data_IF_748417910752
#
_entry.id   IF_748417910752
#
_cell.length_a   1.000
_cell.length_b   1.000
_cell.length_c   1.000
_cell.angle_alpha   90.00
_cell.angle_beta   90.00
_cell.angle_gamma   90.00
#
_symmetry.space_group_name_H-M   'P 1'
#
loop_
_entity.id
_entity.type
_entity.pdbx_description
1 polymer ?
#
# COMPACT_ATOMS: atom_id res chain seq x y z
N UNK A 1 7.39 -15.20 23.57
CA UNK A 1 6.64 -16.21 22.83
C UNK A 1 5.86 -15.65 22.54
N UNK A 2 6.17 -15.80 20.91
CA UNK A 2 5.29 -14.74 19.49
C UNK A 2 3.88 -15.67 20.15
N UNK A 3 2.99 -14.88 19.81
CA UNK A 3 1.51 -14.92 19.11
C UNK A 3 0.92 -15.30 18.18
N UNK A 4 0.89 -16.48 17.77
CA UNK A 4 0.84 -16.88 16.39
C UNK A 4 -0.76 -16.63 16.07
N UNK A 5 -0.68 -14.98 15.60
CA UNK A 5 -2.32 -15.16 15.47
C UNK A 5 -2.21 -15.47 13.82
N UNK A 6 -2.76 -16.52 13.29
CA UNK A 6 -3.57 -16.58 11.96
C UNK A 6 -4.18 -15.46 11.84
N UNK A 7 -3.92 -14.66 10.75
CA UNK A 7 -5.21 -13.88 10.39
C UNK A 7 -5.60 -14.47 9.37
N UNK A 8 -7.43 -15.18 9.95
CA UNK A 8 -8.17 -15.17 8.72
C UNK A 8 -8.60 -13.59 8.20
N UNK A 9 -8.49 -13.76 6.96
CA UNK A 9 -8.95 -12.57 5.79
C UNK A 9 -10.11 -12.10 6.20
N UNK A 10 -10.22 -10.87 7.22
CA UNK A 10 -11.73 -9.79 6.92
C UNK A 10 -11.44 -10.08 8.09
N UNK A 11 -11.91 -8.65 9.21
CA UNK A 11 -12.24 -8.18 10.38
C UNK A 11 -13.46 -8.85 10.90
N UNK A 12 -14.11 -10.46 11.05
CA UNK A 12 -15.09 -10.83 11.52
C UNK A 12 -15.15 -10.42 13.02
N UNK A 13 -15.86 -9.76 13.92
CA UNK A 13 -16.31 -9.96 15.59
C UNK A 13 -16.59 -11.20 16.22
N UNK A 14 -15.67 -11.78 15.11
CA UNK A 14 -15.89 -13.71 16.52
C UNK A 14 -14.86 -14.17 16.21
N UNK A 15 -14.53 -14.63 17.46
CA UNK A 15 -13.06 -15.54 17.50
C UNK A 15 -13.65 -16.55 19.06
N UNK A 16 -12.74 -17.12 18.64
CA UNK A 16 -12.19 -18.34 19.93
C UNK A 16 -11.69 -17.71 20.84
N UNK A 17 -12.43 -17.66 22.54
CA UNK A 17 -11.97 -16.87 23.45
C UNK A 17 -11.55 -18.47 24.48
N UNK A 18 -10.54 -18.47 25.41
CA UNK A 18 -10.05 -19.85 26.47
C UNK A 18 -9.92 -18.90 27.63
N UNK A 19 -10.77 -19.81 28.35
CA UNK A 19 -10.95 -19.29 30.07
C UNK A 19 -10.59 -20.21 30.55
N UNK A 20 -9.67 -19.93 31.65
CA UNK A 20 -9.15 -21.13 32.68
C UNK A 20 -10.53 -21.42 33.65
N UNK A 21 -10.38 -22.98 34.04
CA UNK A 21 -11.62 -23.51 34.94
C UNK A 21 -10.76 -24.30 36.07
N UNK A 22 -11.51 -24.42 37.15
CA UNK A 22 -10.75 -25.23 38.06
C UNK A 22 -10.40 -26.95 37.26
N UNK A 23 -9.01 -27.22 38.20
CA UNK A 23 -8.82 -28.06 37.58
C UNK A 23 -8.16 -28.12 36.16
N UNK A 24 -7.03 -27.40 36.10
CA UNK A 24 -6.12 -27.28 34.93
C UNK A 24 -6.64 -27.33 33.51
N UNK A 25 -8.05 -27.05 33.42
CA UNK A 25 -9.11 -27.32 32.12
C UNK A 25 -9.34 -25.76 31.94
N UNK A 26 -9.39 -25.50 30.32
CA UNK A 26 -9.71 -24.40 30.08
C UNK A 26 -11.10 -24.39 29.22
N UNK A 27 -11.97 -24.03 29.25
CA UNK A 27 -13.52 -23.85 29.11
C UNK A 27 -12.82 -22.97 26.99
N UNK A 28 -13.67 -23.57 25.94
CA UNK A 28 -13.98 -22.82 24.81
C UNK A 28 -14.84 -21.96 24.82
N UNK A 29 -15.29 -20.99 24.45
CA UNK A 29 -15.73 -19.73 24.40
C UNK A 29 -15.88 -19.20 23.07
N UNK A 30 -17.00 -18.85 22.35
CA UNK A 30 -16.76 -17.99 21.28
C UNK A 30 -17.04 -16.44 21.42
N UNK A 31 -16.28 -15.70 21.03
CA UNK A 31 -16.52 -14.54 21.28
C UNK A 31 -16.84 -13.63 20.37
N UNK A 32 -18.07 -12.83 20.50
CA UNK A 32 -18.74 -11.82 19.84
C UNK A 32 -18.53 -10.62 20.27
N UNK A 33 -17.95 -9.92 19.21
CA UNK A 33 -17.73 -8.26 19.84
C UNK A 33 -19.36 -7.52 18.42
N UNK A 34 -20.03 -6.73 19.14
CA UNK A 34 -20.72 -5.94 18.32
C UNK A 34 -21.36 -4.75 19.78
N UNK A 35 -21.59 -3.67 19.02
CA UNK A 35 -21.91 -2.20 19.61
C UNK A 35 -20.99 -2.19 20.93
N UNK A 36 -19.78 -2.46 20.43
CA UNK A 36 -18.50 -1.99 21.89
C UNK A 36 -18.57 -2.76 22.56
N UNK A 37 -19.48 -3.97 23.06
CA UNK A 37 -19.31 -4.87 23.73
C UNK A 37 -18.93 -6.12 22.94
N UNK A 38 -18.22 -7.01 24.33
CA UNK A 38 -17.91 -8.56 24.16
C UNK A 38 -18.91 -9.10 24.64
N UNK A 39 -19.43 -10.44 23.88
CA UNK A 39 -20.76 -11.36 24.47
C UNK A 39 -19.87 -12.55 24.22
N UNK A 40 -20.49 -13.56 24.92
CA UNK A 40 -19.37 -14.52 25.11
C UNK A 40 -20.63 -15.95 25.39
N UNK A 41 -20.47 -16.82 24.25
CA UNK A 41 -21.15 -17.99 24.22
C UNK A 41 -20.51 -19.29 24.02
N UNK A 42 -21.26 -19.92 25.56
CA UNK A 42 -20.54 -21.54 25.97
C UNK A 42 -20.39 -22.50 24.96
N UNK A 43 -19.60 -22.79 24.58
CA UNK A 43 -19.37 -24.00 23.54
C UNK A 43 -19.56 -25.30 24.12
N UNK A 44 -19.60 -25.75 25.93
CA UNK A 44 -19.60 -26.58 26.13
C UNK A 44 -18.03 -27.26 25.95
N UNK A 45 -17.17 -27.09 25.12
CA UNK A 45 -15.90 -27.62 24.93
C UNK A 45 -14.78 -27.26 26.14
N UNK A 46 -14.02 -28.52 26.39
CA UNK A 46 -12.83 -28.17 27.38
C UNK A 46 -11.41 -28.80 26.79
N UNK A 47 -10.52 -27.63 26.75
CA UNK A 47 -9.30 -28.71 26.95
C UNK A 47 -8.50 -28.67 27.91
N UNK A 48 -7.78 -29.72 28.02
CA UNK A 48 -6.91 -30.42 28.84
C UNK A 48 -5.44 -29.36 28.87
N UNK A 49 -5.48 -29.27 30.27
CA UNK A 49 -3.61 -28.58 29.83
C UNK A 49 -2.65 -29.50 29.16
N UNK A 50 -1.91 -28.66 28.12
CA UNK A 50 -1.13 -29.48 27.42
C UNK A 50 0.68 -29.54 27.90
N UNK A 51 0.34 -30.51 28.88
CA UNK A 51 1.51 -30.59 29.11
C UNK A 51 2.63 -31.25 28.52
N UNK A 52 1.85 -32.89 27.65
CA UNK A 52 2.24 -33.85 27.34
C UNK A 52 1.88 -33.85 25.97
N UNK A 53 2.69 -34.60 24.89
CA UNK A 53 1.66 -34.91 23.57
C UNK A 53 0.98 -35.86 23.16
N UNK A 54 0.53 -36.39 24.36
CA UNK A 54 -0.91 -36.98 24.48
C UNK A 54 -2.05 -36.38 24.88
N UNK A 55 -1.68 -35.36 25.73
CA UNK A 55 -2.65 -34.29 25.97
C UNK A 55 -3.12 -33.59 24.40
N UNK A 56 -2.22 -33.02 23.38
CA UNK A 56 -2.49 -32.60 22.72
C UNK A 56 -3.49 -33.32 21.57
N UNK A 57 -2.89 -34.96 21.53
CA UNK A 57 -3.96 -35.69 20.90
C UNK A 57 -5.27 -34.99 21.35
N UNK A 58 -5.39 -35.71 22.16
CA UNK A 58 -6.62 -35.60 23.10
C UNK A 58 -7.48 -34.51 22.89
N UNK A 59 -6.69 -32.99 22.76
CA UNK A 59 -7.56 -31.79 22.56
C UNK A 59 -7.56 -31.69 21.28
N UNK A 60 -7.02 -32.44 20.19
CA UNK A 60 -7.21 -31.93 18.45
C UNK A 60 -8.61 -32.38 18.02
N UNK A 61 -9.49 -33.31 18.55
CA UNK A 61 -10.73 -33.28 17.82
C UNK A 61 -11.84 -32.27 18.76
N UNK A 62 -11.42 -32.37 19.68
CA UNK A 62 -12.22 -30.92 20.41
C UNK A 62 -11.89 -29.64 20.05
N UNK A 63 -10.82 -29.03 19.66
CA UNK A 63 -10.20 -28.20 18.77
C UNK A 63 -11.06 -28.11 17.37
N UNK A 64 -11.15 -29.23 16.70
CA UNK A 64 -11.88 -29.56 15.55
C UNK A 64 -13.26 -28.93 15.45
N UNK A 65 -14.08 -29.66 16.56
CA UNK A 65 -15.47 -29.17 17.18
C UNK A 65 -15.55 -27.72 17.45
N UNK A 66 -14.37 -27.18 18.05
CA UNK A 66 -14.58 -25.67 18.49
C UNK A 66 -14.82 -24.89 16.79
N UNK A 67 -13.82 -25.17 15.97
CA UNK A 67 -13.68 -24.38 14.85
C UNK A 67 -14.83 -24.58 14.12
N UNK A 68 -15.33 -25.31 14.07
CA UNK A 68 -16.78 -26.03 12.93
C UNK A 68 -17.72 -25.18 13.41
N UNK A 69 -18.06 -25.18 14.97
CA UNK A 69 -18.73 -24.17 15.47
C UNK A 69 -18.35 -22.69 15.43
N UNK A 70 -17.39 -22.40 15.16
CA UNK A 70 -16.79 -20.95 14.91
C UNK A 70 -17.05 -20.74 13.57
N UNK A 71 -16.96 -21.39 12.90
CA UNK A 71 -16.99 -21.61 11.05
C UNK A 71 -18.94 -21.12 10.80
N UNK A 72 -19.82 -22.25 11.69
CA UNK A 72 -20.95 -21.79 11.77
C UNK A 72 -21.50 -20.59 11.92
N UNK A 73 -21.06 -19.79 13.37
CA UNK A 73 -21.77 -18.51 13.43
C UNK A 73 -20.76 -17.60 12.59
N UNK A 74 -19.93 -17.67 12.10
CA UNK A 74 -19.37 -16.74 11.01
C UNK A 74 -20.06 -16.71 9.81
N UNK A 75 -20.56 -18.18 9.29
CA UNK A 75 -21.73 -18.10 8.24
C UNK A 75 -22.80 -17.48 8.50
N UNK A 76 -23.03 -17.49 9.77
CA UNK A 76 -24.50 -16.95 10.53
C UNK A 76 -24.57 -15.66 10.47
N UNK A 77 -23.48 -14.92 10.79
CA UNK A 77 -22.75 -13.59 10.78
C UNK A 77 -23.12 -13.41 9.22
N UNK A 78 -23.09 -14.15 8.06
CA UNK A 78 -22.80 -13.43 7.26
C UNK A 78 -24.17 -13.53 6.39
N UNK A 79 -24.95 -14.51 6.57
CA UNK A 79 -26.40 -14.73 6.47
C UNK A 79 -27.16 -13.73 7.17
N UNK A 80 -27.33 -13.52 8.09
CA UNK A 80 -27.96 -12.41 8.55
C UNK A 80 -27.42 -10.83 8.11
N UNK A 81 -26.09 -10.70 8.12
CA UNK A 81 -25.74 -9.59 7.33
C UNK A 81 -26.29 -9.15 5.55
N UNK A 82 -26.81 -10.26 4.60
CA UNK A 82 -27.43 -10.59 3.41
C UNK A 82 -28.71 -9.56 3.82
N UNK A 83 -28.54 -8.60 4.11
CA UNK A 83 -29.67 -7.78 3.83
C UNK A 83 -29.87 -7.97 2.32
N UNK A 84 -31.06 -7.77 1.68
CA UNK A 84 -31.39 -8.14 0.27
C UNK A 84 -30.66 -7.17 -0.09
N UNK A 85 -29.39 -7.66 -1.10
CA UNK A 85 -28.76 -7.12 -2.18
C UNK A 85 -29.90 -6.50 -2.77
N UNK A 86 -30.09 -4.66 -2.81
CA UNK A 86 -30.57 -3.43 -3.80
C UNK A 86 -29.29 -3.87 -4.83
N UNK A 87 -29.79 -4.41 -6.05
CA UNK A 87 -28.82 -5.01 -7.26
C UNK A 87 -28.30 -3.09 -7.42
N UNK A 88 -27.54 -2.98 -6.25
CA UNK A 88 -26.61 -1.85 -7.21
C UNK A 88 -26.42 -1.83 -8.83
N UNK A 89 -26.59 -0.90 -9.27
CA UNK A 89 -26.07 -0.73 -11.06
C UNK A 89 -24.78 -0.94 -10.87
N UNK A 90 -24.50 -2.45 -12.20
CA UNK A 90 -23.34 -2.73 -12.07
C UNK A 90 -22.43 -1.67 -12.59
N UNK A 91 -22.14 -1.70 -11.33
CA UNK A 91 -20.31 -0.26 -12.05
C UNK A 91 -19.19 -1.04 -12.55
N UNK A 92 -18.75 -0.59 -13.50
CA UNK A 92 -17.65 -0.90 -14.43
C UNK A 92 -16.90 -0.86 -14.02
N UNK A 93 -15.27 -1.70 -14.00
CA UNK A 93 -14.01 -1.18 -13.51
C UNK A 93 -13.38 0.05 -13.74
N UNK A 94 -13.72 0.67 -14.62
CA UNK A 94 -13.24 2.13 -14.85
C UNK A 94 -13.87 3.06 -13.93
N UNK A 95 -15.65 2.58 -13.42
CA UNK A 95 -15.75 3.45 -12.49
C UNK A 95 -15.94 3.40 -11.11
N UNK A 96 -15.60 2.13 -10.80
CA UNK A 96 -14.74 1.77 -9.66
C UNK A 96 -13.84 2.65 -9.57
N UNK A 97 -13.00 2.17 -10.38
CA UNK A 97 -11.33 3.74 -10.34
C UNK A 97 -11.25 4.42 -9.84
N UNK A 98 -12.75 5.73 -10.64
CA UNK A 98 -12.67 6.68 -10.76
C UNK A 98 -13.64 6.90 -8.99
N UNK A 99 -14.04 6.50 -8.07
CA UNK A 99 -14.55 6.35 -7.13
C UNK A 99 -13.01 5.78 -6.05
N UNK A 100 -12.25 5.24 -6.41
CA UNK A 100 -10.88 4.61 -5.37
C UNK A 100 -10.48 5.81 -5.38
N UNK A 101 -10.28 6.74 -6.53
CA UNK A 101 -9.41 8.12 -6.99
C UNK A 101 -9.76 9.28 -5.97
N UNK A 102 -11.31 9.30 -6.37
CA UNK A 102 -11.91 10.35 -5.25
C UNK A 102 -11.64 9.92 -3.77
N UNK A 103 -11.87 8.68 -3.16
CA UNK A 103 -11.33 8.39 -2.23
C UNK A 103 -9.69 8.64 -1.38
N UNK A 104 -9.04 8.71 -2.63
CA UNK A 104 -7.61 8.86 -2.03
C UNK A 104 -7.25 9.93 -2.41
N UNK A 105 -8.00 10.98 -2.96
CA UNK A 105 -8.14 12.29 -2.69
C UNK A 105 -9.01 12.97 -1.49
N UNK A 106 -9.47 12.40 -0.76
CA UNK A 106 -10.45 12.69 0.29
C UNK A 106 -9.74 11.80 1.41
N UNK A 107 -8.39 11.38 1.36
CA UNK A 107 -7.59 10.99 2.09
C UNK A 107 -6.59 11.88 2.15
N UNK A 108 -6.12 12.94 1.15
CA UNK A 108 -5.23 13.76 1.10
C UNK A 108 -4.15 13.18 0.55
N UNK A 109 -4.33 12.47 0.02
CA UNK A 109 -3.21 11.66 -1.20
C UNK A 109 -2.50 12.32 -1.85
N UNK A 110 -1.54 12.96 -2.02
CA UNK A 110 -0.86 14.00 -2.88
C UNK A 110 -0.26 13.60 -4.31
N UNK A 111 -0.77 11.79 -4.46
CA UNK A 111 -0.74 11.25 -5.55
C UNK A 111 -1.85 11.35 -6.55
N UNK A 112 -2.72 11.25 -5.77
CA UNK A 112 -3.99 11.24 -6.56
C UNK A 112 -4.79 11.76 -7.72
N UNK A 113 -4.08 12.99 -8.24
CA UNK A 113 -3.76 13.95 -9.43
C UNK A 113 -3.03 12.76 -10.35
N UNK A 114 -1.78 11.71 -10.42
CA UNK A 114 -1.30 11.06 -11.22
C UNK A 114 -2.96 10.54 -11.22
N UNK A 115 -3.62 9.79 -10.62
CA UNK A 115 -4.29 8.48 -10.45
C UNK A 115 -5.18 8.71 -11.79
N UNK A 116 -5.89 9.87 -11.71
CA UNK A 116 -6.89 10.49 -13.26
C UNK A 116 -5.83 10.28 -14.31
N UNK A 117 -4.78 10.19 -14.46
CA UNK A 117 -4.75 9.83 -15.80
C UNK A 117 -4.64 8.52 -15.89
N UNK A 118 -4.58 7.99 -15.03
CA UNK A 118 -4.45 5.94 -14.63
C UNK A 118 -5.89 5.62 -15.03
N UNK A 119 -6.92 6.31 -14.57
CA UNK A 119 -8.06 5.91 -14.90
C UNK A 119 -8.82 6.42 -16.29
N UNK A 120 -8.21 7.60 -16.99
CA UNK A 120 -8.18 7.37 -18.30
C UNK A 120 -7.81 6.22 -19.25
N UNK A 121 -6.48 5.71 -18.98
CA UNK A 121 -6.24 5.12 -19.44
C UNK A 121 -6.67 3.41 -19.53
N UNK A 122 -7.29 3.52 -18.06
CA UNK A 122 -8.24 2.17 -17.65
C UNK A 122 -9.27 2.30 -18.44
N UNK A 123 -9.90 3.47 -18.96
CA UNK A 123 -11.47 3.46 -19.81
C UNK A 123 -10.91 3.21 -21.19
N UNK A 124 -9.89 3.93 -21.84
CA UNK A 124 -9.50 3.59 -23.09
C UNK A 124 -9.20 1.88 -23.05
N UNK A 125 -9.02 1.36 -22.09
CA UNK A 125 -8.50 0.09 -22.48
C UNK A 125 -9.57 -1.02 -22.49
N UNK A 126 -10.44 -0.47 -21.49
CA UNK A 126 -12.05 -1.07 -21.19
C UNK A 126 -12.79 -0.32 -20.20
N UNK A 127 -13.60 0.23 -21.55
CA UNK A 127 -14.98 0.80 -20.48
C UNK A 127 -15.83 0.19 -20.17
N UNK A 128 -16.33 -0.81 -20.49
CA UNK A 128 -17.38 -1.96 -20.59
C UNK A 128 -17.32 -3.31 -19.43
N UNK A 129 -16.45 -3.76 -19.34
CA UNK A 129 -16.33 -5.11 -18.05
C UNK A 129 -16.70 -3.99 -16.74
N UNK A 130 -17.65 -5.20 -16.37
CA UNK A 130 -17.85 -5.26 -14.59
C UNK A 130 -17.25 -5.11 -13.75
N UNK A 131 -16.99 -4.63 -12.82
CA UNK A 131 -15.80 -4.80 -11.80
C UNK A 131 -15.99 -6.40 -10.81
N UNK A 132 -17.60 -7.21 -11.10
CA UNK A 132 -17.31 -8.28 -10.88
C UNK A 132 -16.86 -9.28 -11.92
N UNK A 133 -16.98 -8.95 -12.99
CA UNK A 133 -16.44 -9.70 -14.33
C UNK A 133 -14.73 -9.24 -14.44
N UNK A 134 -14.21 -8.78 -13.43
CA UNK A 134 -12.47 -8.82 -13.77
C UNK A 134 -12.09 -10.03 -12.90
N UNK A 135 -11.56 -10.66 -13.83
CA UNK A 135 -10.81 -11.91 -13.89
C UNK A 135 -9.23 -11.72 -14.04
N UNK A 136 -8.75 -13.16 -13.66
CA UNK A 136 -7.54 -13.43 -14.32
C UNK A 136 -6.97 -13.20 -15.52
N UNK A 137 -7.73 -13.23 -16.62
CA UNK A 137 -7.30 -12.96 -18.11
C UNK A 137 -8.11 -11.62 -18.26
N UNK A 138 -8.48 -10.62 -17.68
CA UNK A 138 -8.28 -9.24 -17.44
C UNK A 138 -7.35 -8.45 -17.17
N UNK A 139 -6.68 -9.01 -15.97
CA UNK A 139 -5.34 -8.60 -15.36
C UNK A 139 -4.17 -8.53 -15.79
N UNK A 140 -3.91 -10.05 -16.76
CA UNK A 140 -3.37 -9.86 -18.47
C UNK A 140 -3.63 -9.68 -19.34
N UNK A 141 -4.82 -9.47 -19.74
CA UNK A 141 -4.58 -8.22 -20.87
C UNK A 141 -4.60 -6.99 -20.68
N UNK A 142 -5.14 -6.20 -19.70
CA UNK A 142 -4.60 -4.95 -18.75
C UNK A 142 -3.07 -4.53 -18.67
N UNK A 143 -2.00 -5.72 -18.59
CA UNK A 143 -0.45 -5.51 -18.40
C UNK A 143 -0.25 -6.10 -19.83
N UNK A 144 -0.63 -6.51 -20.92
CA UNK A 144 -0.35 -6.58 -22.01
C UNK A 144 -0.46 -5.06 -22.89
N UNK A 145 -1.78 -4.64 -22.79
CA UNK A 145 -2.09 -3.60 -23.66
C UNK A 145 -0.59 -2.35 -22.82
N UNK A 146 -0.91 -2.09 -21.28
CA UNK A 146 0.19 -1.37 -21.06
C UNK A 146 1.43 -1.27 -21.53
N UNK A 147 2.23 -2.68 -21.61
CA UNK A 147 3.36 -2.72 -22.08
C UNK A 147 3.47 -2.62 -23.65
N UNK A 148 2.60 -2.69 -24.72
CA UNK A 148 2.59 -3.44 -25.99
C UNK A 148 2.11 -2.37 -26.49
N UNK A 149 0.89 -1.90 -26.29
CA UNK A 149 -0.83 -1.14 -27.04
C UNK A 149 -0.25 0.08 -26.54
N UNK A 150 -0.49 0.39 -25.47
CA UNK A 150 -0.54 1.83 -25.06
C UNK A 150 0.22 2.80 -25.56
N UNK A 151 -0.09 4.02 -25.81
CA UNK A 151 0.93 4.91 -26.41
C UNK A 151 1.02 6.39 -25.43
N UNK A 152 1.88 7.01 -25.35
CA UNK A 152 1.75 8.52 -24.41
C UNK A 152 1.01 8.95 -25.13
N UNK A 153 0.91 10.53 -25.18
CA UNK A 153 0.73 11.58 -25.72
C UNK A 153 1.53 11.95 -26.67
N UNK A 154 2.83 11.54 -26.10
CA UNK A 154 4.00 11.56 -27.20
C UNK A 154 4.55 10.76 -28.29
N UNK A 155 3.40 9.53 -28.73
CA UNK A 155 4.05 8.90 -28.79
C UNK A 155 4.80 7.46 -28.85
N UNK A 156 4.86 7.65 -27.31
CA UNK A 156 6.25 6.68 -26.53
C UNK A 156 5.38 5.66 -25.69
N UNK A 157 6.31 4.63 -25.75
CA UNK A 157 6.07 3.17 -24.52
C UNK A 157 6.06 3.80 -23.44
N UNK A 158 4.92 3.39 -22.68
CA UNK A 158 5.08 3.23 -21.23
C UNK A 158 6.45 2.92 -20.55
N UNK A 159 7.42 2.98 -19.85
CA UNK A 159 8.48 2.69 -19.19
C UNK A 159 8.18 1.90 -17.97
N UNK A 160 8.95 0.92 -18.09
CA UNK A 160 8.59 -0.27 -17.02
C UNK A 160 8.25 -0.06 -15.55
N UNK A 161 8.80 0.79 -15.06
CA UNK A 161 8.72 1.90 -14.02
C UNK A 161 7.01 2.23 -13.82
N UNK A 162 6.89 3.05 -15.15
CA UNK A 162 5.21 3.34 -14.92
C UNK A 162 4.44 2.48 -15.13
N UNK A 163 4.35 1.43 -15.76
CA UNK A 163 3.46 0.37 -16.06
C UNK A 163 3.56 -0.67 -14.25
N UNK A 164 4.38 -0.45 -13.96
CA UNK A 164 4.62 -1.20 -12.31
C UNK A 164 3.70 -0.11 -11.37
N UNK A 165 3.82 0.84 -11.15
CA UNK A 165 2.97 1.90 -10.69
C UNK A 165 1.61 1.77 -10.79
N UNK A 166 0.88 2.03 -12.42
CA UNK A 166 -0.29 1.76 -13.13
C UNK A 166 -0.53 0.38 -12.31
N UNK A 167 -0.16 -0.25 -12.40
CA UNK A 167 -0.59 -1.80 -12.16
C UNK A 167 -0.79 -1.99 -10.12
N UNK A 168 0.08 -1.08 -9.82
CA UNK A 168 0.69 -1.37 -8.45
C UNK A 168 -1.03 -0.58 -7.94
N UNK A 169 -1.26 0.31 -7.88
CA UNK A 169 -2.93 1.12 -8.29
C UNK A 169 -3.99 0.98 -8.37
N UNK A 170 -4.44 0.05 -9.22
CA UNK A 170 -5.15 -1.45 -10.05
C UNK A 170 -5.40 -2.35 -9.22
N UNK A 171 -4.02 -2.86 -8.46
CA UNK A 171 -4.09 -3.95 -7.57
C UNK A 171 -4.65 -3.09 -6.29
N UNK A 172 -4.28 -2.06 -5.91
CA UNK A 172 -4.83 -1.39 -4.60
C UNK A 172 -6.31 -1.09 -4.74
N UNK A 173 -6.85 -0.57 -5.79
CA UNK A 173 -8.44 -0.27 -5.85
C UNK A 173 -9.19 -1.51 -6.01
N UNK A 174 -8.53 -2.79 -6.68
CA UNK A 174 -9.20 -4.23 -6.78
C UNK A 174 -9.10 -4.87 -5.01
N UNK A 175 -8.16 -4.18 -3.90
CA UNK A 175 -8.31 -4.50 -2.63
C UNK A 175 -9.16 -3.87 -1.89
N UNK A 176 -9.39 -2.60 -2.44
CA UNK A 176 -10.15 -1.83 -1.64
C UNK A 176 -11.82 -2.19 -1.97
N UNK A 177 -12.33 -3.13 -3.41
CA UNK A 177 -13.24 -3.71 -3.99
C UNK A 177 -13.45 -4.57 -3.29
N UNK A 178 -12.65 -5.68 -2.71
CA UNK A 178 -12.65 -6.64 -1.76
C UNK A 178 -13.09 -6.27 -0.38
N UNK A 179 -12.58 -5.01 0.33
CA UNK A 179 -12.83 -4.49 2.02
C UNK A 179 -14.21 -4.02 1.78
N UNK A 180 -14.82 -3.53 0.80
CA UNK A 180 -16.07 -2.86 0.71
C UNK A 180 -16.90 -4.08 0.65
N UNK A 181 -16.89 -5.27 -0.24
CA UNK A 181 -17.33 -6.11 -0.65
C UNK A 181 -18.32 -6.63 -1.28
N UNK A 182 -17.73 -5.64 -2.97
CA UNK A 182 -17.97 -5.29 -4.10
C UNK A 182 -17.59 -6.34 -5.33
N UNK A 183 -16.72 -7.50 -4.74
CA UNK A 183 -15.91 -8.58 -5.08
C UNK A 183 -15.52 -9.43 -3.86
N UNK A 184 -15.64 -10.82 -3.92
CA UNK A 184 -15.34 -11.63 -3.23
C UNK A 184 -13.70 -12.07 -2.99
N UNK A 185 -13.10 -12.05 -4.09
CA UNK A 185 -11.67 -12.17 -3.92
C UNK A 185 -10.69 -11.17 -5.38
N UNK A 186 -9.47 -10.80 -4.86
CA UNK A 186 -9.08 -9.99 -5.75
C UNK A 186 -7.98 -11.11 -6.77
N UNK A 187 -8.62 -10.83 -8.13
CA UNK A 187 -8.32 -11.32 -9.23
C UNK A 187 -6.50 -11.46 -9.32
N UNK A 188 -6.03 -10.22 -8.94
CA UNK A 188 -4.32 -10.09 -9.40
C UNK A 188 -3.60 -11.22 -8.41
N UNK A 189 -3.84 -11.83 -7.57
CA UNK A 189 -3.70 -12.37 -6.61
C UNK A 189 -3.72 -13.90 -7.25
N UNK A 190 -4.38 -14.55 -8.34
CA UNK A 190 -4.01 -15.25 -9.07
C UNK A 190 -3.20 -14.92 -9.95
N UNK A 191 -2.62 -14.48 -10.39
CA UNK A 191 -1.33 -14.26 -11.32
C UNK A 191 -0.18 -14.58 -10.86
N UNK A 192 0.86 -15.30 -11.38
CA UNK A 192 2.08 -15.69 -11.38
C UNK A 192 2.49 -14.76 -10.93
N UNK A 193 4.02 -14.92 -10.53
CA UNK A 193 5.33 -14.00 -10.08
C UNK A 193 5.96 -13.68 -11.75
N UNK A 194 5.91 -14.28 -12.57
CA UNK A 194 6.33 -14.04 -13.90
C UNK A 194 5.49 -13.32 -14.51
N UNK A 195 4.04 -13.37 -14.28
CA UNK A 195 3.08 -12.35 -15.42
C UNK A 195 3.27 -10.64 -14.72
N UNK A 196 3.70 -10.50 -13.30
CA UNK A 196 3.79 -9.50 -12.81
C UNK A 196 4.60 -8.27 -13.25
N UNK A 197 4.13 -7.19 -13.20
CA UNK A 197 5.29 -6.18 -13.66
C UNK A 197 6.14 -6.32 -12.45
N UNK A 198 7.83 -6.23 -12.86
CA UNK A 198 8.37 -5.90 -11.59
C UNK A 198 8.59 -4.44 -11.31
N UNK A 199 9.24 -4.15 -10.46
CA UNK A 199 9.75 -3.00 -9.78
C UNK A 199 11.30 -2.41 -10.64
N UNK A 200 11.90 -1.96 -11.65
CA UNK A 200 12.94 -1.59 -12.24
C UNK A 200 13.79 -1.62 -11.26
N UNK A 201 15.14 -2.12 -11.07
CA UNK A 201 16.23 -1.65 -10.70
C UNK A 201 16.72 -0.36 -11.15
N UNK A 202 16.56 1.00 -10.31
CA UNK A 202 16.99 2.51 -11.27
C UNK A 202 18.57 2.36 -10.51
N UNK A 203 19.06 2.20 -11.57
CA UNK A 203 20.71 2.88 -11.35
C UNK A 203 20.89 4.36 -11.21
N UNK A 204 21.29 4.45 -9.77
CA UNK A 204 21.64 5.74 -9.43
C UNK A 204 22.73 6.55 -10.03
N UNK A 205 23.21 7.09 -10.78
CA UNK A 205 24.52 8.29 -11.40
C UNK A 205 24.25 8.69 -10.00
N UNK A 206 25.30 9.31 -10.50
CA UNK A 206 25.74 10.86 -9.18
C UNK A 206 27.16 10.95 -9.51
N UNK A 207 27.31 12.58 -9.83
CA UNK A 207 28.22 13.13 -10.13
C UNK A 207 29.84 12.70 -8.99
N UNK A 208 31.00 12.45 -9.95
CA UNK A 208 32.02 12.34 -9.50
C UNK A 208 32.81 13.78 -8.61
N UNK A 209 33.39 13.68 -7.98
CA UNK A 209 34.51 14.61 -7.18
C UNK A 209 34.74 15.94 -8.67
N UNK A 210 35.35 15.02 -9.23
CA UNK A 210 36.14 15.47 -10.75
C UNK A 210 35.22 15.68 -11.80
N UNK A 211 33.87 14.85 -11.94
CA UNK A 211 32.97 16.22 -12.86
C UNK A 211 32.43 17.54 -11.85
N UNK A 212 32.40 17.50 -10.54
CA UNK A 212 31.78 18.92 -10.16
C UNK A 212 32.54 19.65 -10.09
N UNK A 213 33.50 19.36 -10.32
CA UNK A 213 35.43 20.31 -10.37
C UNK A 213 35.21 20.78 -12.50
N UNK A 214 35.13 20.17 -12.94
CA UNK A 214 34.73 20.05 -14.66
C UNK A 214 33.32 21.14 -14.48
N UNK A 215 32.55 20.86 -14.09
CA UNK A 215 31.25 21.77 -13.99
C UNK A 215 31.56 22.88 -13.41
N UNK A 216 32.26 23.36 -12.29
CA UNK A 216 32.55 24.54 -11.89
C UNK A 216 33.58 25.37 -12.71
N UNK A 217 34.29 24.70 -13.54
CA UNK A 217 35.23 25.39 -14.68
C UNK A 217 34.39 25.66 -15.77
N UNK A 218 33.62 25.18 -16.49
CA UNK A 218 32.94 25.10 -17.89
C UNK A 218 31.92 26.32 -17.83
N UNK A 219 31.92 27.54 -18.44
CA UNK A 219 31.23 28.31 -18.84
C UNK A 219 29.89 28.07 -18.73
N UNK A 220 28.76 28.68 -18.36
CA UNK A 220 27.14 28.65 -18.67
C UNK A 220 27.03 30.25 -18.63
N UNK A 221 25.30 29.98 -19.73
CA UNK A 221 25.53 31.19 -20.00
C UNK A 221 24.32 31.86 -18.75
N UNK A 222 23.36 31.23 -18.02
CA UNK A 222 23.09 31.21 -16.67
C UNK A 222 23.91 30.95 -15.37
N UNK A 223 24.28 32.15 -14.78
CA UNK A 223 25.09 32.24 -13.91
C UNK A 223 24.29 31.35 -12.31
N UNK A 224 23.08 31.59 -12.45
CA UNK A 224 22.55 31.28 -11.54
C UNK A 224 22.37 29.97 -11.52
N UNK A 225 21.78 29.75 -12.25
CA UNK A 225 21.26 28.24 -12.61
C UNK A 225 22.43 27.72 -12.28
N UNK A 226 23.84 28.09 -12.80
CA UNK A 226 24.66 27.00 -11.97
C UNK A 226 24.99 26.94 -10.90
N UNK A 227 25.05 28.27 -10.36
CA UNK A 227 25.35 28.69 -9.11
C UNK A 227 24.06 27.31 -8.05
N UNK A 228 23.05 27.55 -8.51
CA UNK A 228 22.32 26.24 -7.84
C UNK A 228 22.30 25.14 -8.12
N UNK A 229 22.91 24.47 -9.44
CA UNK A 229 23.07 23.34 -9.03
C UNK A 229 24.69 22.53 -8.87
N UNK A 230 25.37 23.77 -8.66
CA UNK A 230 26.48 23.54 -7.60
C UNK A 230 26.19 23.48 -5.80
N UNK A 231 25.28 24.49 -5.63
CA UNK A 231 24.49 24.45 -4.14
C UNK A 231 24.08 22.73 -4.04
N UNK A 232 23.30 22.39 -4.66
CA UNK A 232 22.28 21.34 -4.95
C UNK A 232 23.14 20.13 -4.62
N UNK A 233 24.51 20.31 -5.39
CA UNK A 233 25.60 19.23 -5.58
C UNK A 233 26.36 19.31 -3.88
N UNK A 234 26.76 20.34 -3.81
CA UNK A 234 27.28 20.08 -2.08
C UNK A 234 26.39 20.44 -1.33
N UNK A 235 25.40 20.89 -0.68
CA UNK A 235 24.23 20.71 0.06
C UNK A 235 23.19 19.17 -0.29
N UNK A 236 23.38 18.95 -0.96
CA UNK A 236 22.25 17.59 -1.43
C UNK A 236 21.35 17.65 -1.28
N UNK A 237 21.06 19.14 -1.17
CA UNK A 237 19.36 19.58 -1.66
C UNK A 237 18.89 18.81 -3.00
N UNK A 238 17.18 18.62 -2.91
CA UNK A 238 16.65 18.71 -4.20
C UNK A 238 16.27 20.28 -5.03
N UNK A 239 16.49 20.41 -6.08
CA UNK A 239 15.72 21.22 -7.06
C UNK A 239 14.81 22.06 -6.52
N UNK A 240 13.89 21.50 -5.70
CA UNK A 240 12.65 22.19 -5.12
C UNK A 240 12.55 22.79 -4.14
N UNK A 241 13.49 22.64 -2.67
CA UNK A 241 13.99 22.66 -1.68
C UNK A 241 15.15 24.08 -2.18
N UNK A 242 16.33 24.43 -2.97
CA UNK A 242 16.77 25.12 -3.59
C UNK A 242 16.31 26.49 -3.82
N UNK A 243 14.94 26.22 -4.79
CA UNK A 243 14.54 27.11 -5.46
C UNK A 243 13.24 27.68 -3.97
N UNK A 244 12.71 27.12 -3.20
CA UNK A 244 12.01 27.04 -2.58
C UNK A 244 13.10 28.00 -0.92
N UNK A 245 14.14 27.93 -1.34
CA UNK A 245 15.69 28.35 0.11
C UNK A 245 15.18 29.72 0.20
N UNK A 246 15.30 30.16 1.36
CA UNK A 246 15.26 31.78 1.78
C UNK A 246 16.15 31.93 2.80
N UNK A 247 16.32 33.13 3.09
CA UNK A 247 17.78 33.56 4.07
C UNK A 247 17.41 33.28 5.47
N UNK A 248 15.62 32.93 5.79
CA UNK A 248 15.21 33.02 6.95
C UNK A 248 15.33 31.62 7.29
N UNK A 249 15.82 30.51 6.19
CA UNK A 249 15.90 29.31 6.44
C UNK A 249 17.60 28.91 6.48
N UNK A 250 18.01 30.20 7.23
CA UNK A 250 19.67 29.95 7.18
C UNK A 250 20.14 30.16 8.73
N UNK A 251 20.26 29.58 10.00
CA UNK A 251 20.89 29.98 10.90
C UNK A 251 22.26 30.84 11.28
N UNK A 252 22.18 31.66 11.83
CA UNK A 252 23.61 32.74 12.04
C UNK A 252 24.84 31.67 11.77
N UNK A 253 24.71 30.41 12.23
CA UNK A 253 26.09 29.32 12.08
C UNK A 253 26.48 28.53 10.97
N UNK A 254 25.76 29.12 9.98
CA UNK A 254 25.26 28.46 8.29
C UNK A 254 24.93 27.61 8.50
N UNK A 255 24.24 26.64 9.67
CA UNK A 255 23.01 25.94 9.61
C UNK A 255 21.66 25.68 8.75
N UNK A 256 21.15 25.18 7.95
CA UNK A 256 19.94 25.12 7.24
C UNK A 256 18.54 24.24 8.35
N UNK A 257 17.88 25.49 8.98
CA UNK A 257 16.58 25.39 10.19
C UNK A 257 15.40 25.27 9.27
N UNK A 258 14.58 24.48 9.69
CA UNK A 258 13.43 23.75 9.14
C UNK A 258 13.05 23.31 8.02
N UNK A 259 13.88 22.77 7.33
CA UNK A 259 13.84 21.29 6.38
C UNK A 259 12.38 20.50 6.60
N UNK A 260 11.26 20.47 6.44
CA UNK A 260 10.48 19.83 6.04
C UNK A 260 10.13 18.53 5.52
N UNK A 261 10.88 17.99 5.13
CA UNK A 261 11.49 16.86 5.00
C UNK A 261 12.56 15.95 5.60
N UNK A 262 12.67 15.78 6.66
CA UNK A 262 13.77 14.93 7.87
C UNK A 262 14.39 13.93 7.22
N UNK A 263 15.19 14.53 6.07
CA UNK A 263 16.35 13.76 5.74
C UNK A 263 17.33 14.02 5.05
N UNK A 264 18.09 15.41 5.54
CA UNK A 264 18.85 15.81 4.55
C UNK A 264 20.12 16.00 6.40
N UNK A 265 21.29 15.55 5.46
CA UNK A 265 22.31 15.48 6.66
C UNK A 265 22.98 16.82 6.53
N UNK A 266 23.06 17.21 7.85
CA UNK A 266 23.47 18.37 9.01
C UNK A 266 24.78 18.97 7.51
N UNK A 267 24.61 19.75 6.57
CA UNK A 267 24.85 20.94 5.95
C UNK A 267 25.25 21.90 6.34
N UNK A 268 27.13 22.31 6.73
CA UNK A 268 27.14 23.33 7.54
C UNK A 268 27.69 24.65 6.31
N UNK A 269 26.94 25.25 5.99
CA UNK A 269 27.04 26.40 5.35
C UNK A 269 27.76 27.23 6.06
N UNK A 270 29.65 27.85 5.50
CA UNK A 270 30.80 28.37 5.93
C UNK A 270 30.88 29.55 5.64
N UNK A 271 30.32 31.18 5.80
CA UNK A 271 30.83 32.45 5.07
C UNK A 271 31.72 32.44 5.16
N UNK A 272 33.04 32.67 4.54
CA UNK A 272 34.27 32.81 4.63
C UNK A 272 34.65 34.05 2.83
N UNK A 273 34.61 35.35 3.74
CA UNK A 273 34.62 35.89 2.01
C UNK A 273 34.29 35.50 0.80
N UNK A 274 33.01 35.64 0.71
CA UNK A 274 32.42 35.33 -0.57
C UNK A 274 32.42 34.31 -1.02
N UNK A 275 32.96 32.95 -0.56
CA UNK A 275 33.04 31.48 -0.99
C UNK A 275 32.04 30.30 -0.36
N UNK A 276 31.09 29.49 -0.67
CA UNK A 276 30.25 28.90 -0.24
C UNK A 276 31.12 27.73 0.27
N UNK A 277 31.27 27.05 1.07
CA UNK A 277 31.95 26.13 1.02
C UNK A 277 30.83 24.74 1.87
N UNK A 278 30.78 23.63 1.57
CA UNK A 278 29.86 22.38 2.26
C UNK A 278 30.83 21.41 2.72
#
# INVERSE_FOLDING_TARGET
MGRNRKQIAGNVPINLRFQKRTGDRKAILIDHFYEGKHHYENTGLFLIAETTEKARRENAPTMRKANGLLQQRIDEYFSLKSVPVVEEPPVTMSEWFKTFVVEKKRQGIRTADRLVNYTRILTEFDSTTRLKDVDKVFCLRLITYLRDEYRTRAGEKLSPKSIFNITGYFLTSLNMAVQTGKIASNPWYRLSRNDKPKNPKTKREYLTIDEVKALIATPCENETVKCACLFSCFCGLRLGDVISLKWESITNDGKLSNFINGTSPICTITHNHGTLYC
#
